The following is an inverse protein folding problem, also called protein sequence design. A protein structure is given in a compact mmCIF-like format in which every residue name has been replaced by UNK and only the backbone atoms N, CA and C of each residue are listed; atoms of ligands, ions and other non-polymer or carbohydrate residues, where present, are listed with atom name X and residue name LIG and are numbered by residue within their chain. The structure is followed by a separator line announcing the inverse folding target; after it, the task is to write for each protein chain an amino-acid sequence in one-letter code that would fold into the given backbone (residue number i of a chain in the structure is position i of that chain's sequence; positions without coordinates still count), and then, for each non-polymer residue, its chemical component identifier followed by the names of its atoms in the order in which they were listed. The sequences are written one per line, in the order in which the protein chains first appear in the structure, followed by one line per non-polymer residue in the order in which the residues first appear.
data_IF_961613335453
#
_entry.id   IF_961613335453
#
_cell.length_a   1.000
_cell.length_b   1.000
_cell.length_c   1.000
_cell.angle_alpha   90.00
_cell.angle_beta   90.00
_cell.angle_gamma   90.00
#
_symmetry.space_group_name_H-M   'P 1'
#
loop_
_entity.id
_entity.type
_entity.pdbx_description
1 polymer ?
#
# COMPACT_ATOMS: atom_id res chain seq x y z
N UNK A 1 17.78 18.69 -17.17
CA UNK A 1 16.38 19.77 -16.71
C UNK A 1 16.41 18.78 -15.18
N UNK A 2 16.47 20.06 -13.90
CA UNK A 2 16.92 19.46 -12.64
C UNK A 2 14.72 19.22 -12.44
N UNK A 3 14.83 17.96 -12.65
CA UNK A 3 13.37 18.10 -11.93
C UNK A 3 13.04 18.05 -10.27
N UNK A 4 12.76 19.08 -9.81
CA UNK A 4 12.21 19.44 -8.28
C UNK A 4 11.62 18.53 -7.48
N UNK A 5 12.43 17.31 -7.08
CA UNK A 5 11.69 16.22 -6.76
C UNK A 5 11.46 16.71 -4.96
N UNK A 6 9.89 16.76 -4.79
CA UNK A 6 10.15 16.82 -2.82
C UNK A 6 9.52 14.98 -2.82
N UNK A 7 10.54 14.83 -1.72
CA UNK A 7 10.63 13.78 -1.00
C UNK A 7 10.45 14.15 0.68
N UNK A 8 9.03 13.64 1.09
CA UNK A 8 9.18 13.21 2.64
C UNK A 8 8.52 12.10 2.88
N UNK A 9 9.01 11.66 4.50
CA UNK A 9 8.72 11.12 4.86
C UNK A 9 7.06 10.74 5.61
N UNK A 10 6.40 10.35 5.12
CA UNK A 10 4.74 10.09 6.06
C UNK A 10 4.56 9.39 6.71
N UNK A 11 4.03 9.38 7.97
CA UNK A 11 3.42 8.22 9.18
C UNK A 11 2.40 7.81 8.14
N UNK A 12 1.97 5.96 8.04
CA UNK A 12 0.96 5.47 7.40
C UNK A 12 -0.47 5.73 7.77
N UNK A 13 -0.56 6.50 8.29
CA UNK A 13 -2.12 6.88 8.92
C UNK A 13 -2.27 8.55 8.44
N UNK A 14 -0.99 9.26 8.09
CA UNK A 14 -1.22 10.34 7.65
C UNK A 14 -1.32 10.17 5.95
N UNK A 15 -0.83 9.01 5.24
CA UNK A 15 -0.96 8.58 3.81
C UNK A 15 -2.01 8.20 3.72
N UNK A 16 -3.26 7.63 4.64
CA UNK A 16 -4.26 7.85 4.52
C UNK A 16 -5.22 8.58 4.12
N UNK A 17 -4.71 9.44 4.83
CA UNK A 17 -5.41 11.22 3.98
C UNK A 17 -6.17 11.35 5.01
N UNK A 18 -5.94 11.17 6.33
CA UNK A 18 -6.20 11.53 7.59
C UNK A 18 -5.14 12.67 8.49
N UNK A 19 -5.85 13.59 8.60
CA UNK A 19 -5.05 14.72 9.49
C UNK A 19 -5.92 15.58 10.50
N UNK A 20 -5.08 15.81 12.03
CA UNK A 20 -6.13 16.96 12.45
C UNK A 20 -6.90 18.02 11.43
N UNK A 21 -6.53 18.16 10.20
CA UNK A 21 -7.00 19.42 9.57
C UNK A 21 -8.16 18.86 8.71
N UNK A 22 -8.22 17.47 8.19
CA UNK A 22 -8.57 16.69 6.66
C UNK A 22 -8.82 15.63 6.69
N UNK A 23 -10.17 15.03 5.93
CA UNK A 23 -10.97 13.91 6.68
C UNK A 23 -11.36 13.45 5.00
N UNK A 24 -10.65 13.17 3.79
CA UNK A 24 -10.75 12.67 3.27
C UNK A 24 -9.82 11.87 2.63
N UNK A 25 -10.44 10.42 2.20
CA UNK A 25 -8.90 9.39 1.40
C UNK A 25 -8.47 9.55 0.28
N UNK A 26 -7.07 9.35 0.37
CA UNK A 26 -6.40 9.56 -0.62
C UNK A 26 -6.84 8.87 -1.78
N UNK A 27 -6.89 9.13 -3.25
CA UNK A 27 -7.32 8.67 -4.27
C UNK A 27 -6.36 8.41 -5.15
N UNK A 28 -6.04 6.84 -5.52
CA UNK A 28 -4.90 6.38 -6.50
C UNK A 28 -5.28 5.70 -7.37
N UNK A 29 -4.72 6.50 -8.28
CA UNK A 29 -4.93 6.50 -9.58
C UNK A 29 -3.78 5.33 -10.36
N UNK A 30 -4.17 4.14 -10.80
CA UNK A 30 -2.75 3.16 -11.07
C UNK A 30 -3.05 3.41 -12.92
N UNK A 31 -2.35 3.84 -13.22
CA UNK A 31 -2.47 4.04 -14.78
C UNK A 31 -2.10 2.96 -15.78
N UNK A 32 -2.79 3.20 -17.18
CA UNK A 32 -3.48 2.09 -17.74
C UNK A 32 -1.54 1.57 -18.63
N UNK A 33 -0.66 2.37 -18.17
CA UNK A 33 0.76 1.76 -18.77
C UNK A 33 1.14 0.98 -17.70
N UNK A 34 0.94 0.59 -16.52
CA UNK A 34 1.67 -0.09 -15.56
C UNK A 34 0.60 -1.55 -15.87
N UNK A 35 1.28 -2.67 -15.33
CA UNK A 35 1.17 -4.11 -15.73
C UNK A 35 -0.16 -4.43 -14.31
N UNK A 36 -1.18 -4.93 -14.24
CA UNK A 36 -2.06 -6.02 -13.01
C UNK A 36 -1.47 -5.95 -11.65
N UNK A 37 -1.67 -6.00 -10.92
CA UNK A 37 -1.02 -6.66 -9.34
C UNK A 37 -1.06 -8.17 -9.80
N UNK A 38 0.49 -8.37 -9.55
CA UNK A 38 0.68 -9.69 -9.54
C UNK A 38 2.06 -9.81 -8.41
N UNK A 39 1.88 -9.52 -7.03
CA UNK A 39 3.00 -9.89 -6.64
C UNK A 39 2.25 -11.91 -6.06
N UNK A 40 3.09 -12.23 -5.71
CA UNK A 40 2.54 -13.42 -5.61
C UNK A 40 2.95 -13.65 -4.30
N UNK A 41 2.92 -15.20 -3.15
CA UNK A 41 3.10 -15.52 -1.66
C UNK A 41 4.47 -15.06 -1.45
N UNK A 42 5.21 -14.87 -2.21
CA UNK A 42 6.56 -14.69 -1.69
C UNK A 42 6.60 -13.28 -1.37
N UNK A 43 6.26 -12.31 -2.53
CA UNK A 43 6.82 -11.17 -2.14
C UNK A 43 5.13 -10.24 -0.64
N UNK A 44 4.51 -10.61 -1.18
CA UNK A 44 3.17 -10.68 0.31
C UNK A 44 3.78 -10.98 1.75
N UNK A 45 4.19 -12.39 1.85
CA UNK A 45 4.85 -12.78 2.96
C UNK A 45 5.94 -11.87 3.52
N UNK A 46 7.27 -11.33 2.68
CA UNK A 46 8.32 -10.58 2.54
C UNK A 46 7.60 -9.34 3.34
N UNK A 47 6.77 -8.82 2.87
CA UNK A 47 6.02 -7.14 3.09
C UNK A 47 5.83 -7.83 4.55
N UNK A 48 4.71 -8.41 4.64
CA UNK A 48 3.96 -8.57 6.42
C UNK A 48 5.62 -9.08 7.61
N UNK A 49 6.44 -9.99 7.31
CA UNK A 49 7.72 -10.30 7.54
C UNK A 49 8.24 -8.72 8.04
N UNK A 50 8.35 -8.19 7.08
CA UNK A 50 9.23 -6.84 7.69
C UNK A 50 8.85 -6.34 8.41
N UNK A 51 7.59 -5.80 8.44
CA UNK A 51 6.43 -4.91 9.25
C UNK A 51 6.71 -6.22 10.96
N UNK A 52 6.76 -6.97 11.02
CA UNK A 52 6.59 -8.04 11.95
C UNK A 52 8.26 -8.35 12.67
N UNK A 53 9.43 -7.99 11.86
CA UNK A 53 10.78 -7.42 12.26
C UNK A 53 10.75 -6.62 12.90
N UNK A 54 10.37 -5.21 12.05
CA UNK A 54 10.17 -4.12 12.65
C UNK A 54 9.64 -3.97 14.13
N UNK A 55 8.24 -4.91 14.29
CA UNK A 55 7.88 -4.59 15.44
C UNK A 55 8.86 -5.64 16.69
N UNK A 56 9.66 -6.37 16.35
CA UNK A 56 10.37 -7.57 16.98
C UNK A 56 11.38 -6.93 17.46
N UNK A 57 12.06 -6.11 16.99
CA UNK A 57 13.07 -5.49 17.10
C UNK A 57 13.24 -3.56 17.50
N UNK A 58 13.33 -3.83 19.04
CA UNK A 58 13.08 -2.45 19.41
C UNK A 58 14.57 -1.68 19.69
N UNK A 59 15.28 -2.73 19.18
CA UNK A 59 16.87 -1.53 19.21
C UNK A 59 16.68 -0.98 18.13
N UNK A 60 16.00 -1.08 16.68
CA UNK A 60 15.99 -0.57 15.47
C UNK A 60 15.03 0.84 15.52
N UNK A 61 15.77 1.96 14.84
CA UNK A 61 14.89 3.17 14.87
C UNK A 61 13.74 3.27 15.19
N UNK A 62 13.58 4.47 15.24
CA UNK A 62 11.59 5.48 15.72
C UNK A 62 10.55 4.46 14.30
N UNK A 63 11.07 4.39 13.48
CA UNK A 63 9.99 4.18 12.34
C UNK A 63 10.99 3.07 11.57
N UNK A 64 9.83 2.01 10.51
CA UNK A 64 9.78 1.51 9.46
C UNK A 64 9.32 2.44 8.25
N UNK A 65 10.68 2.41 7.90
CA UNK A 65 9.95 3.35 5.95
C UNK A 65 9.39 2.17 4.86
N UNK A 66 8.80 1.44 4.43
CA UNK A 66 8.14 1.13 3.36
C UNK A 66 8.60 1.66 2.05
N UNK A 67 9.33 0.96 1.45
CA UNK A 67 9.78 1.44 -0.03
C UNK A 67 9.03 2.44 -0.18
N UNK A 68 9.90 3.51 -1.52
CA UNK A 68 9.39 4.82 -1.76
C UNK A 68 8.30 4.61 -2.56
N UNK A 69 6.93 5.47 -2.67
CA UNK A 69 6.14 5.49 -3.41
C UNK A 69 5.97 7.16 -4.02
N UNK A 70 6.36 6.55 -5.72
CA UNK A 70 6.58 7.68 -6.60
C UNK A 70 5.59 8.26 -7.12
N UNK A 71 4.66 9.58 -6.68
CA UNK A 71 3.61 10.12 -7.37
C UNK A 71 3.66 11.33 -7.81
N UNK A 72 2.45 11.03 -8.99
CA UNK A 72 1.96 12.73 -9.45
C UNK A 72 0.93 12.82 -9.40
N UNK A 73 1.17 14.29 -8.60
CA UNK A 73 -0.37 14.69 -7.81
C UNK A 73 -1.03 15.54 -9.30
N UNK A 74 -2.45 15.07 -9.27
CA UNK A 74 -3.76 15.36 -10.27
C UNK A 74 -4.28 16.19 -10.04
N UNK A 75 -4.58 15.72 -9.00
CA UNK A 75 -6.06 16.56 -8.20
C UNK A 75 -5.84 16.97 -6.76
N UNK A 76 -6.72 17.13 -6.21
CA UNK A 76 -6.82 17.68 -4.43
C UNK A 76 -7.01 16.28 -4.04
N UNK A 77 -6.15 15.70 -3.28
CA UNK A 77 -6.27 14.19 -2.47
C UNK A 77 -5.96 13.16 -3.50
N UNK A 78 -5.82 13.35 -5.15
CA UNK A 78 -6.01 12.53 -6.09
C UNK A 78 -4.33 12.40 -6.80
N UNK A 79 -3.85 11.50 -6.82
CA UNK A 79 -2.53 11.26 -7.08
C UNK A 79 -2.32 9.67 -8.07
N UNK A 80 -2.05 10.23 -9.37
CA UNK A 80 -1.43 8.79 -10.18
C UNK A 80 0.31 8.35 -9.75
N UNK A 81 -0.17 6.71 -9.69
CA UNK A 81 1.04 6.25 -8.70
C UNK A 81 2.14 5.85 -9.64
N UNK A 82 3.70 6.41 -9.80
CA UNK A 82 4.64 5.57 -11.19
C UNK A 82 4.87 5.36 -10.61
N UNK A 83 5.57 4.24 -9.17
CA UNK A 83 6.25 3.29 -8.86
C UNK A 83 5.35 3.24 -7.75
N UNK A 84 5.68 1.61 -7.38
CA UNK A 84 5.08 1.08 -6.37
C UNK A 84 3.41 0.45 -5.71
N UNK A 85 3.03 0.34 -6.96
CA UNK A 85 1.62 -0.20 -7.45
C UNK A 85 1.20 -1.44 -6.38
N UNK A 86 2.21 -2.60 -6.76
CA UNK A 86 2.30 -3.65 -5.71
C UNK A 86 2.17 -3.59 -4.45
N UNK A 87 3.18 -2.41 -3.76
CA UNK A 87 2.84 -2.73 -2.72
C UNK A 87 2.06 -1.87 -2.21
N UNK A 88 1.22 -0.88 -2.77
CA UNK A 88 0.23 0.01 -2.24
C UNK A 88 -1.15 -1.14 -2.24
N UNK A 89 -1.19 -1.79 -3.00
CA UNK A 89 -2.33 -2.95 -3.02
C UNK A 89 -2.26 -4.03 -2.33
N UNK A 90 -1.15 -4.31 -1.86
CA UNK A 90 -1.04 -5.38 -0.49
C UNK A 90 -1.23 -4.46 0.64
N UNK A 91 -0.23 -3.53 1.13
CA UNK A 91 -1.00 -2.83 1.66
C UNK A 91 -2.13 -2.40 2.19
N UNK A 92 -3.06 -2.45 0.69
CA UNK A 92 -5.01 -1.98 1.26
C UNK A 92 -5.38 -3.37 1.64
N UNK A 93 -4.82 -4.41 1.27
CA UNK A 93 -5.21 -5.83 1.81
C UNK A 93 -4.76 -5.98 2.39
N UNK A 94 -4.01 -6.25 3.80
CA UNK A 94 -3.16 -5.75 5.24
C UNK A 94 -4.48 -5.15 6.07
N UNK A 95 -4.26 -4.05 5.51
CA UNK A 95 -5.20 -2.54 6.29
C UNK A 95 -6.70 -3.44 6.33
N UNK A 96 -7.15 -4.07 4.75
CA UNK A 96 -8.57 -4.68 5.36
C UNK A 96 -8.48 -5.80 5.98
N UNK A 97 -7.67 -6.60 6.22
CA UNK A 97 -7.34 -7.90 7.22
C UNK A 97 -7.76 -7.26 8.79
N UNK A 98 -6.82 -6.19 8.47
CA UNK A 98 -6.52 -5.79 9.90
C UNK A 98 -7.66 -5.02 10.61
N UNK A 99 -8.80 -4.74 9.51
CA UNK A 99 -9.65 -3.53 10.23
C UNK A 99 -10.54 -3.48 11.57
N UNK A 100 -11.37 -4.67 11.48
CA UNK A 100 -11.97 -5.33 12.77
C UNK A 100 -11.12 -4.62 14.28
N UNK A 101 -9.53 -5.03 13.66
CA UNK A 101 -8.65 -4.96 14.83
C UNK A 101 -8.64 -3.66 15.34
N UNK A 102 -8.34 -3.00 13.97
CA UNK A 102 -8.04 -1.53 13.75
C UNK A 102 -9.43 -0.71 14.77
N UNK A 103 -11.21 -1.17 14.54
CA UNK A 103 -11.56 -0.57 15.28
C UNK A 103 -11.56 -0.76 16.54
N UNK A 104 -11.21 -1.92 16.84
CA UNK A 104 -11.56 -2.43 18.28
C UNK A 104 -10.72 -1.93 18.90
N UNK A 105 -9.36 -1.26 18.79
CA UNK A 105 -8.45 -0.38 19.22
C UNK A 105 -8.96 0.90 18.71
N UNK A 106 -9.88 1.51 18.71
CA UNK A 106 -10.31 2.78 18.13
C UNK A 106 -9.67 3.60 16.69
N UNK A 107 -9.20 3.00 15.90
CA UNK A 107 -8.84 3.64 15.07
C UNK A 107 -9.37 3.69 13.61
N UNK A 108 -10.25 4.47 13.46
CA UNK A 108 -11.43 4.29 12.26
C UNK A 108 -11.11 4.84 11.07
N UNK A 109 -10.24 5.03 10.85
CA UNK A 109 -9.87 5.64 9.29
C UNK A 109 -9.88 4.71 8.49
N UNK A 110 -10.96 5.65 7.52
CA UNK A 110 -11.04 5.08 6.24
C UNK A 110 -9.91 4.68 5.19
N UNK A 111 -9.94 3.61 4.45
CA UNK A 111 -8.61 3.30 3.34
C UNK A 111 -8.65 4.37 2.42
N UNK A 112 -7.75 4.04 1.56
CA UNK A 112 -7.10 5.01 0.42
C UNK A 112 -7.76 4.13 -0.53
N UNK A 113 -8.47 4.64 -2.11
CA UNK A 113 -8.58 3.73 -3.17
C UNK A 113 -7.89 4.12 -3.78
N UNK A 114 -8.13 2.49 -4.76
CA UNK A 114 -7.12 2.47 -5.59
C UNK A 114 -7.79 2.42 -7.37
N UNK A 115 -7.56 2.93 -7.98
CA UNK A 115 -7.85 3.17 -9.15
C UNK A 115 -7.53 2.44 -10.61
N UNK A 116 -7.27 1.33 -10.56
CA UNK A 116 -7.05 0.86 -12.13
C UNK A 116 -7.97 1.24 -13.37
N UNK A 117 -7.11 2.18 -14.20
CA UNK A 117 -7.31 2.33 -15.53
C UNK A 117 -7.90 1.13 -16.24
N UNK A 118 -6.80 0.41 -16.23
CA UNK A 118 -7.49 -1.11 -17.08
C UNK A 118 -8.65 -1.92 -16.73
N UNK A 119 -8.93 -1.44 -15.41
CA UNK A 119 -9.60 -3.06 -14.92
C UNK A 119 -10.42 -1.67 -14.05
N UNK A 120 -11.78 -1.30 -14.54
CA UNK A 120 -12.79 -0.18 -14.20
C UNK A 120 -13.71 -0.70 -12.70
N UNK A 121 -13.89 -2.04 -12.98
CA UNK A 121 -14.48 -2.56 -11.52
C UNK A 121 -13.57 -3.21 -10.33
N UNK A 122 -12.13 -2.91 -10.72
CA UNK A 122 -11.12 -3.24 -9.64
C UNK A 122 -11.86 -2.57 -8.19
N UNK A 123 -11.48 -0.90 -8.50
CA UNK A 123 -11.61 0.08 -7.43
C UNK A 123 -12.84 -0.97 -6.61
N UNK A 124 -14.78 -1.15 -6.97
CA UNK A 124 -15.47 -1.02 -6.75
C UNK A 124 -15.14 -3.13 -5.82
N UNK A 125 -14.29 -3.64 -6.67
CA UNK A 125 -14.03 -4.95 -6.06
C UNK A 125 -13.23 -5.53 -4.95
N UNK A 126 -12.03 -3.83 -4.33
CA UNK A 126 -12.07 -3.60 -3.65
C UNK A 126 -12.45 -3.21 -2.35
N UNK A 127 -13.04 -2.08 -2.72
CA UNK A 127 -13.80 -1.30 -1.73
C UNK A 127 -14.83 -2.22 -0.58
N UNK A 128 -16.13 -3.76 -1.54
CA UNK A 128 -16.90 -4.33 -1.56
C UNK A 128 -15.63 -5.66 -1.12
N UNK A 129 -14.41 -5.86 -1.17
CA UNK A 129 -13.95 -6.84 -0.05
C UNK A 129 -14.31 -7.92 -1.13
N UNK A 130 -14.31 -7.78 -2.12
CA UNK A 130 -14.76 -9.31 -2.99
C UNK A 130 -13.83 -10.61 -3.14
N UNK A 131 -12.51 -9.72 -2.40
CA UNK A 131 -11.44 -10.99 -2.15
C UNK A 131 -11.56 -11.85 -1.54
N UNK A 132 -12.33 -11.64 -0.34
CA UNK A 132 -12.24 -12.00 1.28
C UNK A 132 -13.16 -13.44 0.64
N UNK A 133 -12.60 -14.71 0.97
CA UNK A 133 -13.01 -15.58 0.89
C UNK A 133 -13.81 -16.62 -0.68
N UNK A 134 -12.93 -15.98 -1.14
CA UNK A 134 -13.38 -15.46 -2.80
C UNK A 134 -11.92 -16.22 -3.64
N UNK A 135 -12.30 -17.28 -4.51
CA UNK A 135 -11.47 -17.37 -6.00
C UNK A 135 -11.81 -17.00 -6.79
N UNK A 136 -11.38 -15.59 -7.58
CA UNK A 136 -12.26 -14.69 -9.00
C UNK A 136 -11.13 -15.44 -9.62
N UNK A 137 -11.08 -16.27 -10.33
CA UNK A 137 -10.30 -16.70 -11.61
C UNK A 137 -11.29 -16.23 -12.89
N UNK A 138 -12.14 -15.31 -13.09
CA UNK A 138 -12.15 -14.48 -14.02
C UNK A 138 -11.45 -13.66 -14.75
N UNK A 139 -10.54 -12.92 -13.74
CA UNK A 139 -9.82 -12.01 -14.18
C UNK A 139 -7.84 -12.04 -13.43
N UNK A 140 -7.34 -12.30 -14.01
CA UNK A 140 -6.06 -12.59 -13.70
C UNK A 140 -5.13 -11.84 -12.39
N UNK A 141 -5.86 -10.46 -12.32
CA UNK A 141 -5.90 -9.83 -11.70
C UNK A 141 -6.27 -9.76 -10.38
N UNK A 142 -7.83 -10.18 -10.32
CA UNK A 142 -8.13 -10.33 -9.06
C UNK A 142 -8.06 -11.98 -8.70
N UNK A 143 -7.60 -12.91 -9.83
CA UNK A 143 -6.87 -14.48 -8.70
C UNK A 143 -5.81 -13.26 -8.34
N UNK A 144 -5.00 -12.66 -8.91
CA UNK A 144 -3.53 -12.30 -7.67
C UNK A 144 -3.66 -11.81 -6.55
N UNK A 145 -5.01 -10.29 -6.44
CA UNK A 145 -5.46 -10.42 -5.48
C UNK A 145 -6.02 -11.03 -4.26
N UNK A 146 -6.78 -12.03 -4.69
CA UNK A 146 -7.39 -13.34 -3.40
C UNK A 146 -6.39 -13.97 -3.47
N UNK A 147 -5.36 -13.97 -4.31
CA UNK A 147 -4.17 -15.14 -3.52
C UNK A 147 -3.27 -14.37 -2.36
N UNK A 148 -3.10 -13.20 -2.85
CA UNK A 148 -2.58 -11.78 -1.84
C UNK A 148 -3.41 -12.12 -0.49
N UNK A 149 -4.64 -12.00 -0.70
CA UNK A 149 -5.27 -12.03 0.83
C UNK A 149 -5.34 -13.48 1.49
N UNK A 150 -5.31 -14.24 0.93
CA UNK A 150 -5.46 -15.71 0.97
C UNK A 150 -3.78 -15.74 1.79
N UNK A 151 -2.84 -15.01 1.23
CA UNK A 151 -1.61 -15.28 1.89
C UNK A 151 -1.19 -14.29 3.36
N UNK A 152 -1.67 -13.36 3.33
CA UNK A 152 -2.51 -12.28 4.29
C UNK A 152 -3.00 -13.24 5.57
N UNK A 153 -3.90 -14.19 5.15
CA UNK A 153 -4.69 -14.76 6.43
C UNK A 153 -4.11 -16.13 6.98
N UNK A 154 -3.03 -16.83 6.23
CA UNK A 154 -2.49 -17.76 6.21
C UNK A 154 -1.42 -17.19 7.35
N UNK A 155 -1.05 -16.32 6.52
CA UNK A 155 0.51 -15.72 7.75
C UNK A 155 -0.21 -15.16 8.83
N UNK A 156 -1.34 -14.88 9.22
CA UNK A 156 -1.60 -14.40 10.55
C UNK A 156 -2.74 -15.84 11.46
N UNK A 157 -2.69 -16.60 10.66
CA UNK A 157 -2.88 -17.86 10.82
C UNK A 157 -1.97 -18.73 11.63
N UNK A 158 -0.78 -18.80 11.05
CA UNK A 158 0.52 -19.33 11.58
C UNK A 158 0.87 -19.18 13.47
N UNK A 159 0.96 -20.16 13.90
CA UNK A 159 1.07 -20.23 15.87
C UNK A 159 2.61 -19.09 15.83
N UNK A 160 3.55 -19.27 14.51
CA UNK A 160 4.69 -18.35 14.57
C UNK A 160 3.98 -16.71 15.24
N UNK A 161 3.52 -16.07 14.41
CA UNK A 161 2.28 -15.12 14.34
C UNK A 161 1.65 -14.69 16.12
N UNK A 162 1.48 -15.68 16.62
CA UNK A 162 -0.02 -15.38 17.59
C UNK A 162 0.05 -14.04 18.10
N UNK A 163 -1.06 -13.37 17.99
CA UNK A 163 -1.10 -12.18 18.37
C UNK A 163 -0.51 -10.95 17.34
N UNK A 164 -0.16 -11.23 16.26
CA UNK A 164 0.72 -10.22 15.64
C UNK A 164 -0.32 -9.13 15.20
N UNK A 165 -1.69 -9.37 15.33
CA UNK A 165 -2.73 -8.21 14.53
C UNK A 165 -2.24 -7.14 16.12
N UNK A 166 -2.36 -7.50 17.50
CA UNK A 166 -2.63 -6.88 18.47
C UNK A 166 -1.21 -6.05 18.41
N UNK A 167 -0.21 -6.26 17.99
CA UNK A 167 1.14 -6.02 17.86
C UNK A 167 1.46 -5.22 16.79
N UNK A 168 0.43 -5.16 15.32
CA UNK A 168 1.00 -4.52 14.03
C UNK A 168 0.09 -3.58 13.75
N UNK A 169 -1.25 -3.57 14.54
CA UNK A 169 -1.94 -2.50 14.18
C UNK A 169 -1.72 -0.75 15.09
N UNK A 170 -1.10 -0.92 16.35
CA UNK A 170 -0.66 -0.19 16.88
C UNK A 170 0.73 0.89 16.07
N UNK A 171 1.53 -0.36 15.21
CA UNK A 171 2.93 1.08 14.54
C UNK A 171 2.33 1.18 13.18
N UNK A 172 1.30 0.41 13.07
CA UNK A 172 0.81 1.03 11.29
C UNK A 172 -0.60 2.25 11.99
N UNK A 173 -1.01 2.41 12.80
CA UNK A 173 -1.73 3.27 12.88
C UNK A 173 -1.64 4.52 13.71
N UNK A 174 0.04 4.42 14.20
CA UNK A 174 0.70 5.50 15.43
C UNK A 174 0.96 6.64 14.28
N UNK A 175 0.46 7.84 14.63
CA UNK A 175 1.11 9.09 13.72
C UNK A 175 1.96 9.76 14.28
N UNK A 176 2.91 9.02 15.44
CA UNK A 176 3.95 9.46 16.29
C UNK A 176 3.75 10.70 17.11
N UNK A 177 2.34 11.13 17.57
CA UNK A 177 1.87 12.05 18.49
C UNK A 177 2.04 11.36 20.06
N UNK A 178 1.97 10.04 20.36
CA UNK A 178 2.08 9.25 21.41
C UNK A 178 3.47 8.68 21.83
N UNK A 179 4.63 9.23 20.58
CA UNK A 179 5.73 9.16 21.22
C UNK A 179 6.08 7.06 20.88
N UNK A 180 5.51 6.62 19.99
CA UNK A 180 5.63 5.03 19.62
C UNK A 180 6.51 5.32 18.21
N UNK A 181 7.14 3.60 18.15
CA UNK A 181 7.52 3.20 16.50
C UNK A 181 6.62 3.36 15.86
N UNK A 182 6.89 3.85 14.88
CA UNK A 182 5.55 3.70 13.86
C UNK A 182 6.06 3.26 12.33
N UNK A 183 4.84 3.16 11.35
CA UNK A 183 5.44 2.65 9.88
C UNK A 183 5.13 3.89 9.15
N UNK A 184 6.14 4.36 7.87
CA UNK A 184 6.29 5.71 7.09
C UNK A 184 6.21 4.73 6.26
N UNK A 185 5.66 5.78 4.82
CA UNK A 185 6.52 6.34 3.49
C UNK A 185 7.45 7.15 3.02
N UNK A 186 8.20 6.87 2.36
CA UNK A 186 9.09 7.64 1.41
C UNK A 186 8.02 8.39 0.12
N UNK A 187 7.42 9.21 0.75
CA UNK A 187 6.64 9.98 -0.43
C UNK A 187 7.48 10.90 -1.32
N UNK A 188 7.50 10.24 -2.69
CA UNK A 188 7.72 10.66 -3.60
C UNK A 188 7.05 11.69 -4.84
N UNK A 189 7.05 12.76 -4.70
CA UNK A 189 6.31 13.69 -5.59
C UNK A 189 6.73 14.04 -6.75
N UNK A 190 6.63 13.59 -7.99
CA UNK A 190 6.76 14.84 -8.79
C UNK A 190 5.89 15.97 -9.53
N UNK A 191 6.74 16.98 -10.07
CA UNK A 191 6.32 18.03 -10.98
C UNK A 191 5.30 17.93 -11.48
N UNK A 192 3.86 18.66 -11.38
CA UNK A 192 3.00 18.29 -12.47
C UNK A 192 3.00 18.40 -13.48
N UNK A 193 4.15 19.23 -13.83
CA UNK A 193 4.79 19.42 -15.68
C UNK A 193 5.45 18.53 -16.46
N UNK A 194 5.36 17.32 -15.51
CA UNK A 194 6.63 16.16 -15.70
C UNK A 194 5.77 15.08 -16.80
N UNK A 195 6.23 14.71 -17.75
CA UNK A 195 5.72 13.55 -18.52
C UNK A 195 5.98 12.12 -17.71
N UNK A 196 4.43 11.58 -17.07
CA UNK A 196 4.58 10.69 -15.77
C UNK A 196 5.08 9.68 -16.63
N UNK A 197 4.82 9.22 -18.07
CA UNK A 197 5.45 7.93 -19.16
C UNK A 197 6.83 7.85 -18.59
N UNK A 198 7.59 9.13 -19.34
CA UNK A 198 9.29 9.11 -18.87
C UNK A 198 9.92 8.74 -18.07
N UNK A 199 8.65 9.25 -16.70
CA UNK A 199 9.31 9.24 -15.17
C UNK A 199 9.25 7.40 -14.68
N UNK A 200 8.15 7.36 -15.17
CA UNK A 200 7.82 5.47 -15.27
C UNK A 200 8.97 4.36 -15.72
N UNK A 201 9.27 4.91 -17.23
CA UNK A 201 10.01 4.63 -18.17
C UNK A 201 11.57 4.50 -17.32
N UNK A 202 12.15 5.22 -16.95
CA UNK A 202 12.98 6.09 -16.31
C UNK A 202 13.44 4.79 -14.83
N UNK A 203 12.28 5.00 -13.93
CA UNK A 203 12.05 4.05 -12.75
C UNK A 203 12.41 2.59 -13.16
N UNK A 204 12.06 2.32 -14.05
CA UNK A 204 11.78 0.29 -14.81
C UNK A 204 13.31 0.73 -15.47
N UNK A 205 13.80 1.48 -16.03
CA UNK A 205 15.27 0.97 -17.04
C UNK A 205 15.64 0.44 -16.06
N UNK A 206 16.28 -1.07 -16.86
CA UNK A 206 16.96 -2.36 -15.78
C UNK A 206 15.76 -3.24 -15.13
N UNK A 207 14.49 -3.01 -14.63
CA UNK A 207 13.99 -3.97 -14.32
C UNK A 207 13.22 -4.94 -15.22
N UNK A 208 13.05 -6.03 -14.96
CA UNK A 208 12.42 -7.10 -16.05
C UNK A 208 10.95 -6.43 -16.70
N UNK A 209 11.47 -6.36 -18.29
CA UNK A 209 10.74 -5.99 -19.23
C UNK A 209 8.99 -6.08 -18.83
N UNK A 210 7.94 -4.77 -19.20
CA UNK A 210 6.90 -5.03 -19.19
C UNK A 210 6.07 -5.89 -20.01
N UNK A 211 6.68 -6.86 -20.79
CA UNK A 211 6.33 -7.73 -21.99
C UNK A 211 6.81 -9.23 -21.28
N UNK A 212 6.19 -9.82 -20.72
CA UNK A 212 5.88 -11.11 -21.06
C UNK A 212 4.47 -11.86 -20.57
N UNK A 213 3.71 -11.94 -21.02
CA UNK A 213 2.26 -13.29 -21.06
C UNK A 213 1.91 -12.93 -19.70
#
# INVERSE_FOLDING_TARGET
MNNNIKSKTVPLVEFLGETSQKKAPHKFIIPHYQRGYRWERQEVSELIDDLWAFHKDRESGDFYCIQPIVLLKTEENTYEVLDGQQRLTTLYLILSFLEDRRFDDGYNQELFSLNYQTRKDCETFLREKKFIDNEDDSNIDYYHICNAYKTITDWFKDEKHRGAKGKLVPILMDDSSKGNRNVRFIWYEVEQSTNPIEVFIRLNVGKIPLTEK
#
